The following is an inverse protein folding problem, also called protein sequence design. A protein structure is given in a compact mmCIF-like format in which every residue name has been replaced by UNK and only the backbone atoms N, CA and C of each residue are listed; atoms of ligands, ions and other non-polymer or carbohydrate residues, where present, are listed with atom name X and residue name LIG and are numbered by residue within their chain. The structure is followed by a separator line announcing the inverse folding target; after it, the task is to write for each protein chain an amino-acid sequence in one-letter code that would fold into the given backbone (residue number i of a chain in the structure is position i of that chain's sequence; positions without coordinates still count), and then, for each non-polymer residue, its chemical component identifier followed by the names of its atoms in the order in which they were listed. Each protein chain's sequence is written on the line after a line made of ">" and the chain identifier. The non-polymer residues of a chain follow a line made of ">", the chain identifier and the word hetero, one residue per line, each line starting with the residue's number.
data_IF_710213906479
#
_entry.id   IF_710213906479
#
_cell.length_a   1.000
_cell.length_b   1.000
_cell.length_c   1.000
_cell.angle_alpha   90.00
_cell.angle_beta   90.00
_cell.angle_gamma   90.00
#
_symmetry.space_group_name_H-M   'P 1'
#
loop_
_entity.id
_entity.type
_entity.pdbx_description
1 polymer ?
#
# COMPACT_ATOMS: atom_id res chain seq x y z
N UNK A 1 -1.12 -5.14 -20.29
CA UNK A 1 -0.72 -5.27 -18.57
C UNK A 1 0.31 -4.64 -18.35
N UNK A 2 0.49 -3.91 -17.06
CA UNK A 2 1.96 -3.47 -16.99
C UNK A 2 1.92 -3.46 -15.29
N UNK A 3 3.35 -3.56 -14.94
CA UNK A 3 3.79 -3.22 -13.51
C UNK A 3 4.22 -2.10 -13.29
N UNK A 4 3.18 -1.35 -12.60
CA UNK A 4 3.67 0.18 -12.06
C UNK A 4 4.08 0.08 -10.17
N UNK A 5 4.84 0.45 -10.09
CA UNK A 5 5.00 1.63 -9.07
C UNK A 5 4.67 2.76 -8.27
N UNK A 6 4.29 2.28 -7.00
CA UNK A 6 3.56 4.00 -6.49
C UNK A 6 4.04 4.15 -5.04
N UNK A 7 4.34 4.96 -4.71
CA UNK A 7 5.44 5.25 -3.67
C UNK A 7 4.05 5.89 -2.70
N UNK A 8 4.18 5.34 -1.58
CA UNK A 8 3.11 5.66 -0.55
C UNK A 8 3.95 6.48 0.41
N UNK A 9 3.02 7.47 1.14
CA UNK A 9 3.34 8.32 2.15
C UNK A 9 3.33 7.64 3.23
N UNK A 10 3.87 8.10 4.47
CA UNK A 10 3.86 7.56 5.60
C UNK A 10 2.85 8.32 6.44
N UNK A 11 1.04 7.50 6.31
CA UNK A 11 0.08 8.62 7.15
C UNK A 11 -0.78 7.25 7.27
N UNK A 12 -1.92 7.65 8.36
CA UNK A 12 -2.54 6.39 9.20
C UNK A 12 -3.48 6.14 7.85
N UNK A 13 -3.60 7.36 6.76
CA UNK A 13 -4.91 7.26 5.48
C UNK A 13 -4.27 7.95 4.20
N UNK A 14 -4.35 7.16 2.90
CA UNK A 14 -4.46 8.37 2.06
C UNK A 14 -5.16 7.50 0.87
N UNK A 15 -5.02 8.20 -0.33
CA UNK A 15 -5.59 7.25 -1.60
C UNK A 15 -5.08 7.58 -2.44
N UNK A 16 -4.92 6.27 -3.81
CA UNK A 16 -3.88 6.01 -4.56
C UNK A 16 -4.98 5.96 -5.80
N UNK A 17 -5.23 6.75 -6.70
CA UNK A 17 -5.47 6.43 -7.61
C UNK A 17 -4.63 4.73 -9.15
N UNK A 18 -5.52 3.93 -9.38
CA UNK A 18 -5.17 2.58 -9.89
C UNK A 18 -6.07 2.37 -10.91
N UNK A 19 -5.74 1.90 -12.08
CA UNK A 19 -6.42 1.54 -13.21
C UNK A 19 -7.61 0.42 -12.38
N UNK A 20 -8.91 0.15 -12.92
CA UNK A 20 -9.87 -0.77 -12.64
C UNK A 20 -9.35 -2.50 -12.66
N UNK A 21 -9.58 -3.21 -11.99
CA UNK A 21 -9.14 -3.81 -11.56
C UNK A 21 -8.08 -4.36 -11.72
N UNK A 22 -6.87 -3.43 -11.15
CA UNK A 22 -5.25 -3.49 -10.71
C UNK A 22 -5.23 -4.60 -9.68
N UNK A 23 -4.56 -5.59 -10.00
CA UNK A 23 -4.12 -6.49 -8.36
C UNK A 23 -3.05 -5.92 -7.86
N UNK A 24 -2.98 -5.81 -6.66
CA UNK A 24 -1.66 -5.48 -6.22
C UNK A 24 -0.68 -6.42 -5.74
N UNK A 25 0.40 -6.37 -5.93
CA UNK A 25 1.27 -7.43 -5.87
C UNK A 25 2.23 -7.46 -4.51
N UNK A 26 2.02 -6.27 -3.93
CA UNK A 26 3.30 -6.32 -2.41
C UNK A 26 3.65 -4.74 -2.67
N UNK A 27 3.82 -4.68 -1.32
CA UNK A 27 4.40 -3.28 -0.46
C UNK A 27 6.33 -3.27 0.12
N UNK A 28 6.76 -2.93 -0.82
CA UNK A 28 8.01 -2.78 0.35
C UNK A 28 8.68 -2.07 0.40
N UNK A 29 10.04 -1.38 1.10
CA UNK A 29 10.44 -0.25 1.21
C UNK A 29 11.82 -0.58 -0.58
N UNK A 30 12.11 0.43 -1.01
CA UNK A 30 13.22 1.16 -1.83
C UNK A 30 13.25 2.40 -1.95
N UNK A 31 15.46 2.36 -1.56
CA UNK A 31 16.19 3.04 -1.16
C UNK A 31 15.08 4.29 0.33
N UNK A 32 14.61 3.50 0.55
CA UNK A 32 13.72 3.61 2.22
C UNK A 32 12.60 4.76 1.79
N UNK A 33 12.10 4.52 0.51
CA UNK A 33 10.41 5.00 0.24
C UNK A 33 9.75 3.66 0.29
N UNK A 34 9.00 3.80 0.98
CA UNK A 34 7.49 3.01 1.20
C UNK A 34 7.08 3.06 -0.43
N UNK A 35 6.92 1.57 -1.12
CA UNK A 35 6.21 1.89 -2.46
C UNK A 35 5.62 0.72 -2.46
N UNK A 36 4.32 0.58 -3.42
CA UNK A 36 3.22 -0.32 -3.82
C UNK A 36 3.64 -0.52 -4.93
N UNK A 37 3.40 -2.01 -5.82
CA UNK A 37 3.09 -2.86 -7.04
C UNK A 37 2.28 -3.11 -7.08
N UNK A 38 1.56 -2.77 -8.58
CA UNK A 38 0.58 -3.51 -8.80
C UNK A 38 0.27 -3.70 -10.15
N UNK A 39 -0.02 -4.92 -10.85
CA UNK A 39 -0.50 -5.21 -12.48
C UNK A 39 -1.84 -4.64 -12.77
N UNK A 40 -1.56 -4.00 -13.43
CA UNK A 40 -2.83 -3.10 -14.32
C UNK A 40 -2.91 -3.21 -15.44
N UNK A 41 -3.94 -2.69 -16.15
CA UNK A 41 -3.94 -2.49 -17.07
C UNK A 41 -4.63 -1.20 -17.71
N UNK A 42 -3.58 -0.33 -18.18
CA UNK A 42 -2.85 0.74 -18.38
C UNK A 42 -4.81 1.53 -19.44
N UNK A 43 -5.55 0.60 -20.24
CA UNK A 43 -6.55 1.32 -20.87
C UNK A 43 -7.56 1.48 -20.32
N UNK A 44 -7.60 0.48 -18.68
CA UNK A 44 -8.29 0.48 -17.73
C UNK A 44 -9.06 2.14 -16.86
N UNK A 45 -10.45 2.33 -16.96
CA UNK A 45 -10.81 3.73 -15.84
C UNK A 45 -9.64 3.80 -14.19
N UNK A 46 -9.20 4.85 -13.99
CA UNK A 46 -8.79 4.86 -12.97
C UNK A 46 -10.01 4.53 -11.38
N UNK A 47 -9.40 4.83 -10.33
CA UNK A 47 -9.97 4.06 -9.27
C UNK A 47 -10.09 4.74 -8.24
N UNK A 48 -10.59 4.96 -7.03
CA UNK A 48 -9.68 5.14 -6.06
C UNK A 48 -9.29 4.49 -5.29
N UNK A 49 -8.51 3.46 -4.56
CA UNK A 49 -7.93 2.84 -3.16
C UNK A 49 -8.04 3.56 -2.25
N UNK A 50 -7.98 3.56 -1.34
CA UNK A 50 -7.86 3.78 0.33
C UNK A 50 -6.72 2.71 1.28
N UNK A 51 -5.63 3.43 0.96
CA UNK A 51 -4.32 2.28 1.77
C UNK A 51 -3.98 3.13 3.31
N UNK A 52 -4.11 2.36 4.21
CA UNK A 52 -4.29 2.39 5.84
C UNK A 52 -2.80 1.81 6.02
N UNK A 53 -1.71 2.79 7.11
CA UNK A 53 -0.79 2.17 7.32
C UNK A 53 -0.44 2.37 8.58
N UNK A 54 -0.22 1.04 9.48
CA UNK A 54 0.18 1.06 10.85
C UNK A 54 1.63 0.86 11.05
N UNK A 55 2.14 1.23 12.40
CA UNK A 55 3.79 1.18 12.79
C UNK A 55 3.07 -0.56 14.02
N UNK A 56 4.46 -0.95 14.11
CA UNK A 56 4.16 -2.19 15.12
C UNK A 56 4.12 -1.67 16.40
N UNK A 57 2.82 -2.08 17.09
CA UNK A 57 2.54 -1.68 18.56
C UNK A 57 1.94 -0.32 18.44
N UNK A 58 1.27 0.30 17.45
CA UNK A 58 0.58 1.35 17.56
C UNK A 58 -0.84 0.63 17.35
N UNK A 59 -1.94 1.44 17.75
CA UNK A 59 -3.30 1.10 17.46
C UNK A 59 -3.64 1.06 16.28
N UNK A 60 -4.78 -0.01 16.19
CA UNK A 60 -4.95 -0.92 14.50
C UNK A 60 -6.46 -1.06 14.81
N UNK A 61 -7.25 -0.51 15.47
CA UNK A 61 -8.89 -0.88 15.42
C UNK A 61 -9.75 -0.62 14.14
N UNK A 62 -9.16 0.38 13.53
CA UNK A 62 -9.34 0.50 11.75
C UNK A 62 -8.94 -0.27 10.73
N UNK A 63 -8.28 -0.79 11.39
CA UNK A 63 -7.64 -2.07 10.51
C UNK A 63 -8.87 -3.57 10.26
N UNK A 64 -9.72 -3.76 10.99
CA UNK A 64 -10.62 -4.38 11.15
C UNK A 64 -11.91 -4.50 10.05
N UNK A 65 -11.72 -5.68 9.44
CA UNK A 65 -12.62 -5.63 7.81
C UNK A 65 -11.45 -5.05 6.94
N UNK A 66 -10.49 -4.61 6.74
CA UNK A 66 -9.17 -3.80 5.97
C UNK A 66 -8.56 -5.52 5.19
N UNK A 67 -8.36 -5.51 4.06
CA UNK A 67 -7.40 -6.39 3.38
C UNK A 67 -6.07 -5.95 3.35
N UNK A 68 -5.23 -7.32 4.23
CA UNK A 68 -4.02 -6.83 4.39
C UNK A 68 -3.27 -6.99 2.98
N UNK A 69 -2.26 -6.28 2.76
CA UNK A 69 -1.61 -5.98 1.40
C UNK A 69 0.12 -6.33 1.66
N UNK A 70 0.63 -6.05 3.06
CA UNK A 70 1.88 -6.63 3.20
C UNK A 70 2.43 -5.76 4.53
N UNK A 71 3.86 -6.46 5.05
CA UNK A 71 4.41 -5.44 5.95
C UNK A 71 5.75 -5.16 5.31
N UNK A 72 6.11 -4.00 5.88
CA UNK A 72 7.27 -3.58 5.38
C UNK A 72 8.60 -3.03 6.20
N UNK A 73 9.76 -2.86 6.27
CA UNK A 73 10.52 -2.69 7.40
C UNK A 73 11.77 -1.35 6.52
N UNK A 74 11.98 -0.53 7.25
CA UNK A 74 12.36 0.72 7.44
C UNK A 74 13.40 1.46 7.84
N UNK A 75 14.38 2.48 7.52
CA UNK A 75 15.45 2.55 8.38
C UNK A 75 16.12 2.00 9.37
N UNK A 76 16.91 0.84 8.22
CA UNK A 76 17.41 -0.26 8.98
C UNK A 76 16.85 -1.12 9.91
N UNK A 77 15.60 -1.44 9.32
CA UNK A 77 14.61 -2.45 10.51
C UNK A 77 14.29 -1.73 11.35
N UNK A 78 14.82 -0.19 11.94
CA UNK A 78 14.31 0.45 13.42
C UNK A 78 12.59 0.64 13.13
N UNK A 79 12.21 0.90 11.70
CA UNK A 79 10.92 1.18 11.38
C UNK A 79 10.09 -0.11 10.83
N UNK A 80 8.87 -0.64 11.38
CA UNK A 80 7.81 -1.45 10.77
C UNK A 80 6.71 -1.15 10.68
N UNK A 81 6.37 -1.23 9.12
CA UNK A 81 5.08 -0.51 8.74
C UNK A 81 4.00 -1.85 8.16
N UNK A 82 2.14 -2.05 8.45
CA UNK A 82 1.72 -2.61 7.90
C UNK A 82 0.65 -2.49 7.28
N UNK A 83 0.86 -2.61 5.83
CA UNK A 83 -0.20 -1.90 5.19
C UNK A 83 -1.66 -2.92 4.49
N UNK A 84 -2.40 -2.12 4.48
CA UNK A 84 -3.76 -2.66 4.43
C UNK A 84 -4.57 -1.65 3.19
N UNK A 85 -5.35 -2.09 2.69
CA UNK A 85 -6.68 -1.63 1.44
C UNK A 85 -8.02 -1.75 2.52
N UNK A 86 -9.01 -1.05 1.62
CA UNK A 86 -10.73 -1.32 1.64
C UNK A 86 -10.71 -2.18 0.45
N UNK A 87 -11.90 -3.39 1.26
CA UNK A 87 -12.25 -4.50 0.20
C UNK A 87 -13.12 -3.72 -1.30
#
# INVERSE_FOLDING_TARGET
>A
MQIWKVPLEITDEQKIALPKGARILSVQAQADVLCLWALIDPDATPRDFTIRIFGTGHPADDAVGLEFIGTTQMLDSALVWHVFKEA
#
